data_IF_255710777667
#
_entry.id   IF_255710777667
#
_cell.length_a   1.000
_cell.length_b   1.000
_cell.length_c   1.000
_cell.angle_alpha   90.00
_cell.angle_beta   90.00
_cell.angle_gamma   90.00
#
_symmetry.space_group_name_H-M   'P 1'
#
loop_
_entity.id
_entity.type
_entity.pdbx_description
1 polymer ?
#
# COMPACT_ATOMS: atom_id res chain seq x y z
N UNK A 1 -3.09 -27.19 -16.32
CA UNK A 1 -3.63 -26.51 -15.20
C UNK A 1 -2.64 -26.40 -14.31
N UNK A 2 -2.33 -27.39 -13.44
CA UNK A 2 -1.45 -27.54 -12.10
C UNK A 2 -0.06 -26.63 -12.28
N UNK A 3 0.38 -27.14 -12.94
CA UNK A 3 1.97 -27.26 -14.13
C UNK A 3 1.84 -25.24 -14.55
N UNK A 4 0.67 -24.82 -15.28
CA UNK A 4 0.82 -23.53 -15.51
C UNK A 4 0.48 -22.36 -14.37
N UNK A 5 -0.17 -22.96 -13.22
CA UNK A 5 -0.41 -22.43 -11.54
C UNK A 5 1.19 -22.49 -11.24
N UNK A 6 1.49 -23.25 -10.77
CA UNK A 6 3.30 -23.39 -10.58
C UNK A 6 4.41 -22.82 -10.91
N UNK A 7 4.41 -23.04 -12.34
CA UNK A 7 5.36 -22.79 -13.44
C UNK A 7 5.85 -20.63 -13.65
N UNK A 8 3.92 -20.29 -13.90
CA UNK A 8 3.92 -19.22 -13.96
C UNK A 8 2.96 -18.26 -13.10
N UNK A 9 2.00 -19.06 -12.40
CA UNK A 9 0.90 -17.64 -11.34
C UNK A 9 1.69 -17.38 -10.15
N UNK A 10 2.17 -19.00 -9.42
CA UNK A 10 2.58 -18.66 -8.40
C UNK A 10 3.89 -17.75 -8.34
N UNK A 11 5.10 -18.39 -9.29
CA UNK A 11 6.32 -16.83 -8.83
C UNK A 11 5.69 -15.36 -9.05
N UNK A 12 4.65 -15.60 -10.00
CA UNK A 12 4.15 -13.90 -10.45
C UNK A 12 3.58 -13.27 -9.38
N UNK A 13 2.92 -14.13 -8.80
CA UNK A 13 1.86 -13.30 -7.72
C UNK A 13 3.27 -13.42 -6.35
N UNK A 14 4.22 -14.29 -6.11
CA UNK A 14 4.72 -14.11 -5.61
C UNK A 14 5.56 -13.05 -5.87
N UNK A 15 6.65 -12.69 -7.09
CA UNK A 15 7.26 -11.50 -6.87
C UNK A 15 6.56 -10.23 -7.14
N UNK A 16 5.46 -10.72 -7.83
CA UNK A 16 4.76 -9.22 -7.56
C UNK A 16 4.14 -8.77 -6.37
N UNK A 17 3.63 -9.44 -5.61
CA UNK A 17 3.53 -8.90 -3.83
C UNK A 17 4.77 -8.29 -3.18
N UNK A 18 5.94 -9.19 -3.50
CA UNK A 18 7.08 -8.64 -2.67
C UNK A 18 7.80 -7.56 -3.21
N UNK A 19 7.60 -7.03 -4.68
CA UNK A 19 8.37 -6.45 -5.31
C UNK A 19 7.32 -5.24 -5.55
N UNK A 20 5.87 -5.40 -5.32
CA UNK A 20 4.97 -4.23 -5.14
C UNK A 20 4.79 -4.18 -4.12
N UNK A 21 5.14 -4.27 -3.23
CA UNK A 21 5.16 -4.02 -1.51
C UNK A 21 6.16 -3.41 -0.97
N UNK A 22 7.24 -3.73 -1.79
CA UNK A 22 8.68 -2.73 -1.80
C UNK A 22 8.68 -1.18 -2.30
N UNK A 23 7.93 -1.28 -3.38
CA UNK A 23 7.37 -0.19 -3.95
C UNK A 23 6.55 0.80 -2.86
N UNK A 24 5.49 -0.47 -3.25
CA UNK A 24 4.35 0.67 -2.23
C UNK A 24 4.94 1.53 -0.96
N UNK A 25 5.37 0.68 -0.51
CA UNK A 25 5.87 0.99 1.08
C UNK A 25 6.95 2.33 0.77
N UNK A 26 8.04 2.61 -0.37
CA UNK A 26 8.70 3.47 -0.52
C UNK A 26 7.69 4.69 -1.10
N UNK A 27 6.82 4.17 -1.97
CA UNK A 27 5.99 5.42 -2.90
C UNK A 27 5.25 6.14 -1.45
N UNK A 28 4.37 5.17 -0.64
CA UNK A 28 3.69 5.42 0.56
C UNK A 28 4.50 6.53 1.14
N UNK A 29 5.75 6.17 1.53
CA UNK A 29 6.76 7.25 2.63
C UNK A 29 7.05 8.08 2.19
N UNK A 30 7.25 8.28 0.44
CA UNK A 30 7.35 9.98 -0.02
C UNK A 30 6.40 10.54 -0.07
N UNK A 31 5.28 10.17 -0.71
CA UNK A 31 3.85 11.01 -0.17
C UNK A 31 3.53 10.98 1.37
N UNK A 32 4.09 10.59 2.18
CA UNK A 32 3.43 10.56 3.52
C UNK A 32 4.63 12.27 3.89
N UNK A 33 5.98 12.35 3.66
CA UNK A 33 6.58 13.07 3.64
C UNK A 33 6.38 14.63 2.82
N UNK A 34 5.78 14.05 1.52
CA UNK A 34 5.44 15.37 0.78
C UNK A 34 3.87 15.93 1.47
N UNK A 35 3.42 15.29 2.00
CA UNK A 35 2.18 15.59 2.34
C UNK A 35 2.24 15.98 4.11
N UNK A 36 2.94 15.68 4.73
CA UNK A 36 3.65 16.22 6.01
C UNK A 36 4.27 17.64 6.19
N UNK A 37 5.14 17.77 5.02
CA UNK A 37 5.61 19.19 4.49
C UNK A 37 4.83 20.25 3.95
N UNK A 38 3.67 19.94 3.12
CA UNK A 38 2.76 20.94 2.20
C UNK A 38 1.61 20.72 2.70
N UNK A 39 0.75 19.99 3.00
CA UNK A 39 -0.16 19.54 3.29
C UNK A 39 -0.72 19.11 4.94
N UNK A 40 -0.26 19.29 5.67
CA UNK A 40 0.03 18.62 7.74
C UNK A 40 -1.14 18.71 8.16
N UNK A 41 -2.25 19.46 7.38
CA UNK A 41 -3.90 19.45 7.74
C UNK A 41 -4.70 18.48 6.90
N UNK A 42 -3.94 17.53 5.59
CA UNK A 42 -4.50 16.77 5.55
C UNK A 42 -3.85 15.22 6.37
N UNK A 43 -3.36 15.29 7.33
CA UNK A 43 -2.27 13.84 8.02
C UNK A 43 -3.69 14.06 9.38
N UNK A 44 -3.79 13.40 9.95
CA UNK A 44 -4.01 12.85 11.71
C UNK A 44 -3.79 13.98 12.43
N UNK A 45 -4.62 14.30 13.56
CA UNK A 45 -3.97 15.36 14.12
C UNK A 45 -2.69 15.23 15.07
N UNK A 46 -1.78 15.43 15.45
CA UNK A 46 -0.53 14.73 15.77
C UNK A 46 -0.95 14.55 17.50
N UNK A 47 -2.08 15.03 17.89
CA UNK A 47 -2.42 14.38 19.25
C UNK A 47 -2.62 12.87 19.12
N UNK A 48 -3.13 12.60 18.58
CA UNK A 48 -2.87 10.60 18.15
C UNK A 48 -2.38 9.63 18.36
N UNK A 49 -0.94 10.39 17.36
CA UNK A 49 0.03 10.10 16.74
C UNK A 49 1.39 9.43 18.14
N UNK A 50 1.43 10.38 19.26
CA UNK A 50 2.26 10.53 20.86
C UNK A 50 2.04 9.25 21.28
N UNK A 51 1.46 8.51 21.21
CA UNK A 51 0.67 7.13 21.93
C UNK A 51 1.29 5.95 21.44
N UNK A 52 2.17 5.44 20.14
CA UNK A 52 2.60 4.36 20.04
C UNK A 52 4.20 4.64 19.03
N UNK A 53 5.48 4.00 19.96
CA UNK A 53 6.62 3.64 19.58
C UNK A 53 7.09 2.40 18.71
N UNK A 54 5.39 2.25 18.19
CA UNK A 54 5.37 1.26 16.90
C UNK A 54 5.32 2.48 15.60
N UNK A 55 5.45 3.93 15.71
CA UNK A 55 5.00 4.53 14.61
C UNK A 55 6.74 4.41 13.67
N UNK A 56 7.76 4.22 14.13
CA UNK A 56 8.85 3.72 13.67
C UNK A 56 8.81 3.12 12.28
N UNK A 57 7.88 2.02 12.46
CA UNK A 57 7.35 1.14 11.00
C UNK A 57 6.32 1.16 10.79
N UNK A 58 5.73 2.48 10.20
CA UNK A 58 4.29 2.11 9.47
C UNK A 58 3.15 3.21 9.74
N UNK A 59 3.83 4.61 10.93
CA UNK A 59 2.53 5.17 10.62
C UNK A 59 2.31 5.73 9.56
N UNK A 60 3.30 6.18 8.69
CA UNK A 60 3.08 6.39 7.55
C UNK A 60 2.00 6.14 6.03
N UNK A 61 1.68 4.90 6.72
CA UNK A 61 0.78 3.91 5.85
C UNK A 61 -0.61 4.27 6.56
N UNK A 62 -0.64 4.49 8.09
CA UNK A 62 -1.77 5.17 8.59
C UNK A 62 -2.14 6.73 7.79
N UNK A 63 -1.59 7.53 8.18
CA UNK A 63 -1.64 8.53 7.41
C UNK A 63 -2.32 8.95 6.27
N UNK A 64 -1.32 7.80 5.09
CA UNK A 64 -1.94 7.89 3.88
C UNK A 64 -3.28 7.20 3.82
N UNK A 65 -3.90 6.37 4.44
CA UNK A 65 -5.47 5.48 4.53
C UNK A 65 -6.07 6.72 4.94
N UNK A 66 -5.84 7.53 5.81
CA UNK A 66 -6.33 8.23 6.60
C UNK A 66 -6.73 9.69 5.50
N UNK A 67 -5.71 10.05 4.93
CA UNK A 67 -5.72 11.22 4.07
C UNK A 67 -6.75 10.47 2.76
N UNK A 68 -6.45 9.03 2.41
CA UNK A 68 -6.68 8.55 1.46
C UNK A 68 -8.94 8.61 1.82
N UNK A 69 -9.40 8.40 3.52
CA UNK A 69 -10.75 8.34 3.34
C UNK A 69 -11.03 9.09 3.71
N UNK A 70 -10.48 10.83 4.22
CA UNK A 70 -10.86 11.97 4.10
C UNK A 70 -11.34 12.90 2.75
N UNK A 71 -10.80 12.03 1.84
CA UNK A 71 -10.77 12.78 0.82
C UNK A 71 -9.52 13.87 0.17
N UNK A 72 -8.84 14.48 1.40
CA UNK A 72 -8.01 15.08 1.57
C UNK A 72 -6.79 15.53 0.63
N UNK A 73 -6.50 14.27 0.05
CA UNK A 73 -5.12 14.24 -0.64
C UNK A 73 -5.59 15.33 -2.54
N UNK A 74 -7.07 15.21 -2.64
CA UNK A 74 -7.46 15.83 -3.73
C UNK A 74 -7.35 17.29 -3.82
N UNK A 75 -6.54 17.76 -2.49
CA UNK A 75 -6.10 19.12 -2.28
C UNK A 75 -4.76 19.50 -2.69
N UNK A 76 -4.24 18.14 -3.46
CA UNK A 76 -2.30 18.25 -3.32
C UNK A 76 -2.35 18.90 -4.96
N UNK A 77 -1.89 20.07 -5.55
CA UNK A 77 -2.09 21.09 -6.27
C UNK A 77 -1.37 20.65 -7.86
N UNK A 78 -0.41 19.78 -7.30
CA UNK A 78 0.32 18.67 -8.16
C UNK A 78 -0.24 17.85 -8.58
N UNK A 79 -0.19 17.50 -10.07
CA UNK A 79 -0.58 16.84 -10.89
C UNK A 79 -0.10 15.18 -10.69
N UNK A 80 1.91 15.49 -10.78
CA UNK A 80 2.63 14.23 -10.33
C UNK A 80 1.88 13.69 -9.27
N UNK A 81 2.00 14.48 -8.06
CA UNK A 81 1.69 13.89 -6.81
C UNK A 81 0.52 13.46 -6.40
N UNK A 82 -0.31 13.79 -7.07
CA UNK A 82 -2.26 12.90 -7.01
C UNK A 82 -2.37 12.05 -7.84
N UNK A 83 -1.44 11.86 -9.07
CA UNK A 83 -1.06 10.67 -9.87
C UNK A 83 -0.64 10.12 -8.83
N UNK A 84 0.68 10.29 -8.56
CA UNK A 84 1.22 8.85 -7.78
C UNK A 84 0.64 8.42 -6.58
N UNK A 85 -0.75 9.12 -5.64
CA UNK A 85 -1.07 8.92 -4.90
C UNK A 85 -2.02 8.12 -5.05
N UNK A 86 -2.80 8.08 -6.32
CA UNK A 86 -3.84 7.04 -6.76
C UNK A 86 -3.03 5.76 -7.35
N UNK A 87 -1.91 5.80 -8.18
CA UNK A 87 -1.15 4.79 -8.38
C UNK A 87 -0.52 4.06 -7.32
N UNK A 88 -0.39 4.56 -5.98
CA UNK A 88 0.08 3.90 -4.98
C UNK A 88 -1.24 3.64 -4.39
N UNK A 89 -2.34 3.90 -4.40
CA UNK A 89 -3.60 3.07 -3.67
C UNK A 89 -4.30 1.93 -4.94
N UNK A 90 -3.88 1.95 -5.72
CA UNK A 90 -4.00 1.04 -6.85
C UNK A 90 -2.81 -0.23 -6.39
N UNK A 91 -1.65 0.10 -6.69
CA UNK A 91 -0.65 -0.90 -6.21
C UNK A 91 -1.17 -1.51 -4.95
N UNK A 92 -1.37 -0.93 -3.81
CA UNK A 92 -1.60 -1.31 -2.43
C UNK A 92 -2.88 -2.53 -2.94
N UNK A 93 -3.77 -1.93 -3.61
CA UNK A 93 -4.79 -3.12 -3.47
C UNK A 93 -4.22 -4.44 -4.36
N UNK A 94 -3.51 -4.09 -5.48
CA UNK A 94 -3.06 -5.01 -6.05
C UNK A 94 -2.04 -5.61 -5.21
N UNK A 95 -1.05 -5.47 -4.33
CA UNK A 95 -0.09 -6.36 -3.45
C UNK A 95 -1.21 -6.97 -2.35
N UNK A 96 -2.68 -6.33 -2.36
CA UNK A 96 -2.75 -7.42 -0.91
C UNK A 96 -4.28 -8.31 -1.92
N UNK A 97 -4.33 -8.08 -3.28
CA UNK A 97 -5.09 -8.59 -4.01
C UNK A 97 -4.08 -10.02 -4.60
N UNK A 98 -2.30 -10.07 -4.95
CA UNK A 98 -1.93 -10.98 -4.89
C UNK A 98 -1.52 -11.56 -3.28
N UNK A 99 -1.18 -11.11 -2.51
CA UNK A 99 -1.40 -11.55 -0.99
C UNK A 99 -2.79 -13.31 -1.05
N UNK A 100 -3.78 -12.44 -0.96
CA UNK A 100 -5.06 -13.03 -0.73
C UNK A 100 -4.85 -14.10 -1.91
N UNK A 101 -4.65 -13.71 -3.16
CA UNK A 101 -4.75 -15.31 -3.97
C UNK A 101 -3.77 -16.15 -3.51
N UNK A 102 -2.33 -15.68 -3.42
CA UNK A 102 -1.20 -16.51 -2.82
C UNK A 102 -2.13 -17.83 -1.61
N UNK A 103 -2.65 -16.60 -0.50
CA UNK A 103 -3.16 -17.75 0.66
C UNK A 103 -4.24 -18.57 0.30
N UNK A 104 -5.03 -18.22 -0.97
CA UNK A 104 -6.42 -18.74 -1.17
C UNK A 104 -5.86 -19.99 -2.13
N UNK A 105 -5.06 -19.39 -2.60
CA UNK A 105 -4.47 -21.07 -3.72
C UNK A 105 -3.97 -21.95 -2.38
N UNK A 106 -3.61 -21.59 -1.26
CA UNK A 106 -2.77 -22.75 -0.38
C UNK A 106 -3.99 -23.25 0.25
N UNK A 107 -4.90 -22.35 1.06
CA UNK A 107 -5.82 -23.06 1.44
C UNK A 107 -7.23 -23.78 0.97
N UNK A 108 -7.29 -23.45 -1.22
CA UNK A 108 -8.27 -24.24 -1.40
C UNK A 108 -7.70 -25.26 -2.29
N UNK A 109 -5.73 -25.20 -2.51
CA UNK A 109 -5.06 -26.67 -2.96
C UNK A 109 -5.95 -27.71 -2.57
N UNK A 110 -6.29 -28.63 -3.94
CA UNK A 110 -6.49 -29.64 -3.66
C UNK A 110 -5.69 -30.76 -2.85
N UNK A 111 -5.74 -31.48 -1.61
CA UNK A 111 -5.10 -32.30 -1.53
C UNK A 111 -5.08 -33.69 -2.01
N UNK A 112 -4.11 -34.25 -3.20
CA UNK A 112 -4.24 -34.89 -3.99
C UNK A 112 -3.21 -35.83 -3.10
#
# INVERSE_FOLDING_TARGET
>A
MRELFLDYIMPFLVLSGLLGGLVYLACSHALYTYLKENYSDALPPRLELYMHDAEAMGGFLDGIRYAAKTGNWKRIESNTWRRLFICNHALGYFVVFCCAALCAAFLFWPKS
#
